data_IF_222261439116
#
_entry.id   IF_222261439116
#
_cell.length_a   1.000
_cell.length_b   1.000
_cell.length_c   1.000
_cell.angle_alpha   90.00
_cell.angle_beta   90.00
_cell.angle_gamma   90.00
#
_symmetry.space_group_name_H-M   'P 1'
#
loop_
_entity.id
_entity.type
_entity.pdbx_description
1 polymer ?
#
# COMPACT_ATOMS: atom_id res chain seq x y z
N UNK A 1 -11.41 -4.35 -17.35
CA UNK A 1 -10.07 -4.89 -16.69
C UNK A 1 -10.00 -5.90 -16.28
N UNK A 2 -9.83 -7.19 -17.09
CA UNK A 2 -9.50 -8.62 -16.73
C UNK A 2 -8.39 -8.97 -16.76
N UNK A 3 -7.01 -8.47 -17.46
CA UNK A 3 -6.02 -8.94 -17.51
C UNK A 3 -4.52 -8.00 -17.08
N UNK A 4 -4.56 -7.79 -15.62
CA UNK A 4 -3.37 -6.88 -15.18
C UNK A 4 -3.00 -7.28 -13.87
N UNK A 5 -1.79 -7.59 -13.32
CA UNK A 5 -1.45 -7.74 -12.22
C UNK A 5 -0.42 -6.51 -11.99
N UNK A 6 -0.16 -6.23 -10.69
CA UNK A 6 0.23 -5.21 -10.05
C UNK A 6 1.39 -5.83 -8.94
N UNK A 7 2.68 -6.01 -9.48
CA UNK A 7 4.10 -6.34 -8.19
C UNK A 7 4.95 -5.34 -8.13
N UNK A 8 4.91 -5.06 -6.96
CA UNK A 8 5.98 -4.19 -6.62
C UNK A 8 7.49 -5.15 -6.13
N UNK A 9 8.51 -4.33 -6.52
CA UNK A 9 9.85 -4.79 -6.25
C UNK A 9 10.50 -3.47 -5.15
N UNK A 10 11.01 -4.01 -4.35
CA UNK A 10 12.27 -3.43 -3.58
C UNK A 10 13.55 -3.64 -3.98
N UNK A 11 14.22 -3.08 -5.12
CA UNK A 11 15.60 -2.98 -5.09
C UNK A 11 16.86 -3.25 -4.24
N UNK A 12 17.88 -4.15 -4.62
CA UNK A 12 18.59 -4.19 -3.63
C UNK A 12 19.46 -3.07 -3.13
N UNK A 13 19.34 -2.21 -4.32
CA UNK A 13 20.05 -0.69 -3.87
C UNK A 13 19.06 0.14 -3.18
N UNK A 14 18.03 -0.30 -2.77
CA UNK A 14 17.52 0.66 -1.94
C UNK A 14 17.75 0.47 -0.22
N UNK A 15 18.55 1.55 0.37
CA UNK A 15 19.27 1.85 1.98
C UNK A 15 18.36 2.35 2.55
N UNK A 16 18.83 3.01 3.45
CA UNK A 16 18.44 3.85 4.12
C UNK A 16 18.53 5.31 3.31
N UNK A 17 19.30 5.93 2.61
CA UNK A 17 19.34 6.75 1.88
C UNK A 17 18.78 7.20 0.79
N UNK A 18 18.41 6.39 -0.40
CA UNK A 18 17.75 6.15 -1.68
C UNK A 18 16.53 5.01 -2.26
N UNK A 19 15.71 5.22 -2.18
CA UNK A 19 14.17 5.15 -2.83
C UNK A 19 14.17 5.05 -4.51
N UNK A 20 15.12 3.40 -4.75
CA UNK A 20 15.20 2.89 -6.10
C UNK A 20 14.21 1.76 -5.95
N UNK A 21 13.18 2.03 -5.38
CA UNK A 21 11.73 0.92 -5.18
C UNK A 21 10.78 1.12 -6.44
N UNK A 22 10.54 0.16 -7.25
CA UNK A 22 9.46 0.06 -8.34
C UNK A 22 8.26 -0.83 -8.40
N UNK A 23 6.98 0.42 -8.42
CA UNK A 23 6.03 -1.03 -9.09
C UNK A 23 5.61 -1.10 -10.54
N UNK A 24 5.38 -2.38 -10.53
CA UNK A 24 5.41 -2.72 -12.11
C UNK A 24 3.45 -3.29 -12.30
N UNK A 25 3.29 -2.39 -13.06
CA UNK A 25 1.87 -3.50 -14.00
C UNK A 25 2.11 -4.26 -15.13
N UNK A 26 2.05 -5.70 -14.69
CA UNK A 26 2.07 -7.13 -15.98
C UNK A 26 1.08 -6.66 -16.75
N UNK A 27 1.03 -6.98 -17.74
CA UNK A 27 0.36 -7.66 -18.44
C UNK A 27 0.24 -8.40 -18.84
N UNK A 28 -0.91 -9.50 -18.18
CA UNK A 28 -1.08 -11.10 -17.89
C UNK A 28 -1.01 -11.36 -19.92
N UNK A 29 -1.75 -11.62 -21.01
CA UNK A 29 -1.33 -12.45 -21.78
C UNK A 29 -0.39 -11.86 -22.69
N UNK A 30 0.30 -10.92 -22.65
CA UNK A 30 1.85 -10.99 -23.08
C UNK A 30 3.21 -11.25 -22.19
N UNK A 31 2.56 -10.87 -21.13
CA UNK A 31 3.90 -11.27 -19.59
C UNK A 31 4.91 -9.91 -19.45
N UNK A 32 4.60 -8.86 -20.27
CA UNK A 32 5.56 -7.79 -20.51
C UNK A 32 5.04 -6.99 -19.18
N UNK A 33 6.31 -6.36 -19.11
CA UNK A 33 5.97 -4.98 -18.46
C UNK A 33 4.70 -4.00 -19.03
N UNK A 34 3.45 -3.41 -18.76
CA UNK A 34 3.17 -2.74 -19.19
C UNK A 34 2.91 -1.56 -19.01
N UNK A 35 3.30 -1.03 -17.72
CA UNK A 35 3.58 0.68 -17.19
C UNK A 35 4.14 0.23 -15.41
N UNK A 36 4.99 1.28 -15.15
CA UNK A 36 5.67 0.79 -14.21
C UNK A 36 5.27 2.38 -13.27
N UNK A 37 5.99 2.37 -11.77
CA UNK A 37 6.27 3.49 -11.15
C UNK A 37 7.09 3.47 -10.38
N UNK A 38 8.02 4.51 -10.72
CA UNK A 38 9.65 4.65 -10.00
C UNK A 38 9.67 5.83 -8.67
N UNK A 39 10.56 5.08 -8.04
CA UNK A 39 11.07 5.99 -6.85
C UNK A 39 9.78 5.71 -5.86
N UNK A 40 9.43 4.58 -5.38
CA UNK A 40 8.52 3.91 -4.65
C UNK A 40 8.59 2.63 -4.16
N UNK A 41 9.19 2.62 -3.11
CA UNK A 41 9.52 1.33 -1.91
C UNK A 41 8.00 0.99 -1.57
N UNK A 42 7.79 0.02 -2.24
CA UNK A 42 5.92 -0.32 -1.86
C UNK A 42 6.02 -1.65 -0.73
N UNK A 43 5.73 -1.70 -0.10
CA UNK A 43 5.46 -3.24 0.67
C UNK A 43 4.28 -4.06 0.48
N UNK A 44 3.64 -3.64 0.63
CA UNK A 44 1.55 -4.00 -0.02
C UNK A 44 1.19 -3.32 -0.76
N UNK A 45 0.02 -3.74 -1.94
CA UNK A 45 -0.43 -3.28 -2.73
C UNK A 45 -1.61 -3.86 -2.80
N UNK A 46 -2.84 -2.40 -3.01
CA UNK A 46 -3.82 -3.08 -3.10
C UNK A 46 -4.99 -2.13 -4.08
N UNK A 47 -5.85 -2.82 -5.17
CA UNK A 47 -6.80 -1.68 -5.98
C UNK A 47 -7.87 -1.87 -5.36
N UNK A 48 -8.54 -0.04 -5.71
CA UNK A 48 -9.86 0.01 -5.37
C UNK A 48 -10.88 0.84 -6.65
N UNK A 49 -11.86 0.70 -6.65
CA UNK A 49 -12.91 1.14 -7.74
C UNK A 49 -13.12 2.48 -6.54
N UNK A 50 -12.83 3.27 -6.61
CA UNK A 50 -12.83 4.54 -5.85
C UNK A 50 -13.96 5.93 -6.84
N UNK A 51 -14.75 6.13 -6.19
CA UNK A 51 -16.05 7.17 -6.89
C UNK A 51 -15.39 7.95 -7.98
N UNK A 52 -14.29 8.39 -8.42
CA UNK A 52 -13.75 9.20 -8.99
C UNK A 52 -12.98 8.67 -10.35
N UNK A 53 -12.78 7.32 -10.07
CA UNK A 53 -12.28 6.27 -10.83
C UNK A 53 -11.27 4.97 -9.88
N UNK A 54 -11.02 4.12 -10.77
CA UNK A 54 -9.73 3.11 -9.89
C UNK A 54 -8.54 4.19 -9.70
N UNK A 55 -7.93 3.63 -7.99
CA UNK A 55 -6.79 3.61 -7.21
C UNK A 55 -6.00 2.70 -7.22
N UNK A 56 -4.66 3.08 -7.11
CA UNK A 56 -3.95 1.52 -6.75
C UNK A 56 -3.55 2.47 -5.31
N UNK A 57 -3.89 1.72 -3.88
CA UNK A 57 -3.24 2.03 -2.58
C UNK A 57 -2.10 1.20 -2.40
N UNK A 58 -0.81 1.75 -1.81
CA UNK A 58 0.14 1.04 -1.54
C UNK A 58 0.98 1.68 0.16
N UNK A 59 1.01 0.44 0.69
CA UNK A 59 2.18 0.53 2.12
C UNK A 59 3.34 1.55 1.55
N UNK A 60 3.68 2.51 2.14
CA UNK A 60 5.56 2.71 2.35
C UNK A 60 6.31 1.71 3.22
N UNK A 61 7.74 0.98 2.53
CA UNK A 61 8.46 0.45 3.27
C UNK A 61 9.38 1.18 4.26
N UNK A 62 9.42 2.71 4.31
CA UNK A 62 9.73 3.90 4.54
C UNK A 62 9.20 4.73 5.84
N UNK A 63 8.02 4.89 5.88
CA UNK A 63 7.02 5.34 6.48
C UNK A 63 5.78 4.68 6.54
N UNK A 64 5.84 4.86 8.28
CA UNK A 64 4.41 3.89 8.83
C UNK A 64 3.04 4.63 7.74
N UNK A 65 2.81 5.11 6.75
CA UNK A 65 1.98 5.89 5.45
C UNK A 65 1.50 4.87 4.82
N UNK A 66 0.26 5.19 4.00
CA UNK A 66 -0.45 4.52 3.15
C UNK A 66 -0.51 5.91 1.94
N UNK A 67 -0.27 5.42 0.57
CA UNK A 67 -0.08 6.39 -0.34
C UNK A 67 -1.33 5.91 -0.84
N UNK A 68 -1.63 6.72 -1.97
CA UNK A 68 -2.25 6.04 -3.68
C UNK A 68 -2.19 6.82 -4.60
N UNK A 69 -2.77 6.10 -6.21
CA UNK A 69 -2.31 6.99 -7.09
C UNK A 69 -3.55 6.23 -8.19
N UNK A 70 -3.72 7.14 -8.94
CA UNK A 70 -5.05 6.86 -9.66
C UNK A 70 -4.96 6.14 -11.40
N UNK A 71 -5.58 5.31 -11.37
CA UNK A 71 -4.81 4.35 -12.69
C UNK A 71 -6.34 4.94 -13.80
N UNK A 72 -5.64 5.03 -14.39
CA UNK A 72 -6.18 5.28 -16.17
C UNK A 72 -7.18 4.31 -16.30
N UNK A 73 -8.24 4.47 -17.87
CA UNK A 73 -9.15 3.21 -17.85
C UNK A 73 -8.30 1.83 -18.61
N UNK A 74 -6.74 1.93 -18.77
CA UNK A 74 -6.18 0.63 -19.42
C UNK A 74 -5.32 0.26 -18.18
N UNK A 75 -5.76 1.15 -16.79
CA UNK A 75 -4.86 0.50 -15.54
C UNK A 75 -3.55 1.08 -15.12
N UNK A 76 -2.93 1.90 -16.27
CA UNK A 76 -1.98 2.52 -16.28
C UNK A 76 -1.41 3.38 -15.08
N UNK A 77 -0.52 4.23 -14.53
CA UNK A 77 -0.85 5.02 -13.64
C UNK A 77 -0.63 6.35 -14.01
N UNK A 78 -1.54 7.28 -13.24
CA UNK A 78 -1.95 8.16 -13.67
C UNK A 78 -1.66 9.54 -12.96
N UNK A 79 -1.00 10.67 -12.98
CA UNK A 79 -0.54 11.67 -11.81
C UNK A 79 -0.49 11.44 -10.73
N UNK A 80 0.43 12.16 -9.58
CA UNK A 80 1.16 12.29 -8.61
C UNK A 80 0.64 11.65 -7.55
N UNK A 81 1.19 10.25 -6.70
CA UNK A 81 1.26 10.11 -5.71
C UNK A 81 0.28 10.65 -4.89
N UNK A 82 -0.55 10.49 -4.33
CA UNK A 82 -1.30 10.98 -2.84
C UNK A 82 -1.41 10.60 -1.41
N UNK A 83 -1.13 11.00 -0.71
CA UNK A 83 -1.17 11.00 1.01
C UNK A 83 -2.10 10.33 1.35
N UNK A 84 -3.15 9.44 2.01
CA UNK A 84 -3.92 9.10 2.26
C UNK A 84 -4.22 8.90 3.80
N UNK A 85 -3.03 8.53 4.11
CA UNK A 85 -3.72 8.16 5.85
C UNK A 85 -1.95 7.67 6.68
N UNK A 86 -2.10 8.00 7.72
CA UNK A 86 -0.61 7.79 8.40
C UNK A 86 -1.17 6.70 9.47
N UNK A 87 -0.52 5.25 9.66
CA UNK A 87 -0.56 4.20 10.94
C UNK A 87 -0.21 4.77 11.86
N UNK A 88 1.19 5.93 12.13
CA UNK A 88 1.68 6.22 13.40
C UNK A 88 0.86 7.27 14.05
N UNK A 89 -0.80 7.66 13.32
CA UNK A 89 -1.17 8.44 14.42
C UNK A 89 -2.25 7.30 15.36
N UNK A 90 -2.20 5.76 15.12
CA UNK A 90 -2.79 5.05 15.84
C UNK A 90 -1.90 4.28 16.96
N UNK A 91 -2.53 3.64 17.65
CA UNK A 91 -2.15 3.33 18.61
C UNK A 91 -1.47 2.04 18.14
N UNK A 92 0.22 1.76 18.69
CA UNK A 92 1.16 0.70 18.38
C UNK A 92 1.51 1.01 17.29
N UNK A 93 1.06 2.09 16.24
CA UNK A 93 1.46 2.23 15.07
C UNK A 93 3.09 2.79 14.26
N UNK A 94 3.53 3.32 15.30
CA UNK A 94 4.73 4.58 14.99
C UNK A 94 5.66 3.73 13.89
N UNK A 95 5.62 2.56 14.30
CA UNK A 95 6.65 1.84 13.04
C UNK A 95 6.42 0.70 11.91
N UNK A 96 4.51 0.58 12.21
CA UNK A 96 4.07 0.12 11.34
C UNK A 96 4.29 0.20 9.75
N UNK A 97 4.39 -1.60 9.06
CA UNK A 97 4.28 -0.98 7.55
C UNK A 97 3.26 -1.69 6.89
N UNK A 98 2.55 -1.12 5.77
CA UNK A 98 1.09 -1.71 5.70
C UNK A 98 1.37 -2.81 4.42
N UNK A 99 2.02 -3.73 4.81
CA UNK A 99 1.99 -5.34 3.75
C UNK A 99 1.18 -5.89 2.84
N UNK A 100 0.03 -5.56 3.93
CA UNK A 100 -0.90 -6.01 2.65
C UNK A 100 -2.16 -5.48 2.94
N UNK A 101 -2.96 -4.66 2.12
CA UNK A 101 -3.65 -4.12 2.08
C UNK A 101 -5.13 -4.67 1.19
N UNK A 102 -6.55 -4.88 1.98
CA UNK A 102 -7.18 -6.01 1.13
C UNK A 102 -8.81 -4.85 1.22
N UNK A 103 -9.75 -4.84 -0.30
CA UNK A 103 -10.75 -3.88 0.01
C UNK A 103 -12.04 -4.85 0.83
N UNK A 104 -13.19 -4.67 1.43
CA UNK A 104 -13.73 -5.38 1.80
C UNK A 104 -15.39 -4.71 1.17
N UNK A 105 -15.89 -4.96 0.19
CA UNK A 105 -16.93 -3.96 -0.55
C UNK A 105 -16.31 -2.93 -1.02
N UNK A 106 -17.73 -2.05 -1.01
CA UNK A 106 -17.03 -0.65 -1.51
C UNK A 106 -16.66 0.44 -0.86
N UNK A 107 -16.15 0.16 0.45
CA UNK A 107 -16.27 1.41 1.66
C UNK A 107 -15.15 1.02 2.49
N UNK A 108 -14.59 -0.62 2.62
CA UNK A 108 -13.94 -0.30 3.95
C UNK A 108 -12.68 -1.36 3.41
N UNK A 109 -11.55 -0.69 4.09
CA UNK A 109 -10.21 -1.37 3.77
C UNK A 109 -9.70 -1.83 4.96
N UNK A 110 -8.99 -3.06 4.56
CA UNK A 110 -7.93 -3.79 5.87
C UNK A 110 -6.53 -3.60 5.03
N UNK A 111 -5.91 -2.82 6.59
CA UNK A 111 -4.49 -2.75 5.99
C UNK A 111 -4.01 -3.84 7.47
N UNK A 112 -3.27 -4.62 6.75
CA UNK A 112 -2.52 -5.79 7.99
C UNK A 112 -1.16 -4.90 8.00
N UNK A 113 -0.37 -4.78 9.18
CA UNK A 113 0.65 -3.86 9.06
C UNK A 113 1.59 -4.97 10.33
N UNK A 114 2.84 -4.60 9.64
CA UNK A 114 4.03 -5.65 10.61
C UNK A 114 5.07 -4.30 10.88
N UNK A 115 5.41 -4.63 11.98
CA UNK A 115 6.94 -3.93 12.27
C UNK A 115 8.33 -4.31 11.11
N UNK A 116 8.18 -3.86 10.70
CA UNK A 116 9.54 -3.90 9.61
C UNK A 116 10.78 -3.08 9.77
N UNK A 117 11.98 -3.14 10.30
CA UNK A 117 13.46 -2.53 10.32
C UNK A 117 13.95 -3.11 8.92
N UNK A 118 14.65 -2.26 8.05
CA UNK A 118 16.02 -2.38 7.96
C UNK A 118 17.00 -3.11 8.93
N UNK A 119 17.23 -3.60 9.80
CA UNK A 119 17.77 -3.90 10.27
C UNK A 119 17.82 -5.48 10.31
N UNK A 120 18.97 -6.24 10.29
CA UNK A 120 19.46 -7.89 10.08
C UNK A 120 18.63 -8.41 11.40
N UNK A 121 18.47 -7.49 12.31
CA UNK A 121 18.16 -8.41 13.60
C UNK A 121 16.76 -8.76 13.51
N UNK A 122 16.31 -9.97 13.26
CA UNK A 122 15.12 -10.68 13.36
C UNK A 122 14.44 -10.26 14.81
N UNK A 123 13.00 -9.39 14.75
CA UNK A 123 12.54 -9.21 15.63
C UNK A 123 11.88 -11.15 16.46
N UNK A 124 12.51 -10.75 17.51
CA UNK A 124 11.93 -12.51 17.86
C UNK A 124 9.85 -12.54 18.19
N UNK A 125 9.30 -11.48 18.32
CA UNK A 125 8.01 -11.70 18.61
C UNK A 125 7.32 -10.26 17.11
N UNK A 126 7.15 -10.38 16.39
CA UNK A 126 6.79 -9.40 15.58
C UNK A 126 5.47 -8.76 15.49
N UNK A 127 4.90 -7.77 16.17
CA UNK A 127 3.59 -7.50 16.92
C UNK A 127 2.93 -7.09 14.82
N UNK A 128 2.04 -7.54 14.88
CA UNK A 128 1.20 -7.16 13.95
C UNK A 128 -0.45 -6.63 14.35
N UNK A 129 -0.45 -5.79 13.46
CA UNK A 129 -1.85 -4.62 13.95
C UNK A 129 -2.98 -4.89 12.43
N UNK A 130 -3.96 -4.93 12.94
CA UNK A 130 -4.98 -5.29 11.76
C UNK A 130 -5.41 -3.50 11.95
N UNK A 131 -5.75 -2.82 10.74
CA UNK A 131 -6.20 -1.32 10.52
C UNK A 131 -7.66 -1.69 10.09
N UNK A 132 -8.90 -1.85 10.44
CA UNK A 132 -9.96 -1.57 9.42
C UNK A 132 -10.44 0.19 9.71
N UNK A 133 -10.46 0.89 8.63
CA UNK A 133 -10.58 1.98 8.03
C UNK A 133 -12.53 1.96 6.85
N UNK A 134 -12.51 3.04 6.86
CA UNK A 134 -14.35 2.84 6.17
C UNK A 134 -13.57 4.55 5.22
N UNK A 135 -14.30 4.45 4.10
CA UNK A 135 -13.98 5.42 3.14
C UNK A 135 -15.51 6.34 3.14
N UNK A 136 -15.21 7.62 3.53
CA UNK A 136 -15.90 8.67 3.53
C UNK A 136 -15.97 9.54 2.20
N UNK A 137 -17.24 8.86 1.15
CA UNK A 137 -17.42 9.94 -0.25
C UNK A 137 -17.49 11.34 -0.12
N UNK A 138 -17.96 12.05 1.05
CA UNK A 138 -17.82 13.06 1.16
C UNK A 138 -17.15 13.81 1.05
N UNK A 139 -16.41 13.31 1.91
CA UNK A 139 -14.55 14.42 1.95
C UNK A 139 -13.78 13.63 0.91
N UNK A 140 -14.08 12.69 0.69
CA UNK A 140 -12.87 11.73 0.07
C UNK A 140 -11.49 11.40 0.59
N UNK A 141 -12.31 11.03 2.14
CA UNK A 141 -11.07 10.45 3.01
C UNK A 141 -11.43 8.87 3.52
N UNK A 142 -10.12 8.27 4.06
CA UNK A 142 -10.53 6.87 4.66
C UNK A 142 -10.20 7.45 6.76
N UNK A 143 -11.49 7.01 6.62
CA UNK A 143 -11.68 7.01 8.68
C UNK A 143 -11.09 5.87 9.40
N UNK A 144 -10.52 5.63 10.00
CA UNK A 144 -10.08 4.20 11.15
C UNK A 144 -11.24 4.66 11.93
N UNK A 145 -11.58 2.92 11.37
CA UNK A 145 -12.91 2.11 12.90
C UNK A 145 -12.20 1.61 13.97
N UNK A 146 -11.54 0.29 13.81
CA UNK A 146 -10.54 -0.31 14.58
C UNK A 146 -9.37 -0.46 14.21
N UNK A 147 -8.89 -1.17 15.33
CA UNK A 147 -7.30 -1.55 15.62
C UNK A 147 -7.03 -2.71 16.26
N UNK A 148 -7.02 -3.82 15.51
CA UNK A 148 -6.53 -5.32 16.40
C UNK A 148 -5.20 -5.23 16.56
N UNK A 149 -5.18 -5.90 17.73
CA UNK A 149 -3.21 -6.27 17.67
C UNK A 149 -3.28 -7.69 18.01
N UNK A 150 -3.01 -8.01 16.70
CA UNK A 150 -2.81 -9.74 16.74
C UNK A 150 -1.64 -10.25 17.38
N UNK A 151 -1.65 -10.80 18.50
CA UNK A 151 -0.54 -11.92 18.79
C UNK A 151 -0.25 -13.23 17.87
N UNK A 152 0.57 -13.83 18.09
CA UNK A 152 0.79 -15.40 17.21
C UNK A 152 -0.16 -16.00 17.93
#
# INVERSE_FOLDING_TARGET
MRNGKFVCRLDRGSGFKEEVGRIYRIDLETKAVADQLDGVDAIGIGVFNHPGGKRLYFGSAREPEVFSIALDKKGNFKGNKRFEFSLAAQKGGSFDKGHRIQFLGEKQMVVKAIEFSYSLIAASNPKRNIYTLNFDPATDKWTLLDVQESAF
#
